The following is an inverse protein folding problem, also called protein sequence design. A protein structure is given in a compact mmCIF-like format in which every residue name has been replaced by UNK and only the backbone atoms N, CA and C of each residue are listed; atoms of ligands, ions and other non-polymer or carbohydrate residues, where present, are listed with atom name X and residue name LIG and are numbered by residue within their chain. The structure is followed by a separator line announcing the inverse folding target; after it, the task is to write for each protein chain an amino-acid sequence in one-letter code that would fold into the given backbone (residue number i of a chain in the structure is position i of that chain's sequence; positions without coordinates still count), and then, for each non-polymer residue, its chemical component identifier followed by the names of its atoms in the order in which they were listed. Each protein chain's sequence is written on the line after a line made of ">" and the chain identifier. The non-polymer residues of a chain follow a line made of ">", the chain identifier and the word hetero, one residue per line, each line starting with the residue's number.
data_IF_998532516820
#
_entry.id   IF_998532516820
#
_cell.length_a   1.000
_cell.length_b   1.000
_cell.length_c   1.000
_cell.angle_alpha   90.00
_cell.angle_beta   90.00
_cell.angle_gamma   90.00
#
_symmetry.space_group_name_H-M   'P 1'
#
loop_
_entity.id
_entity.type
_entity.pdbx_description
1 polymer ?
#
# COMPACT_ATOMS: atom_id res chain seq x y z
N UNK A 1 39.25 14.71 -13.71
CA UNK A 1 39.05 13.81 -12.91
C UNK A 1 39.93 13.71 -11.71
N UNK A 2 38.79 12.76 -10.95
CA UNK A 2 39.26 12.65 -9.97
C UNK A 2 40.57 11.34 -9.48
N UNK A 3 41.31 12.13 -8.36
CA UNK A 3 42.67 11.35 -8.41
C UNK A 3 42.12 10.18 -7.94
N UNK A 4 43.33 8.97 -8.51
CA UNK A 4 43.20 7.78 -7.95
C UNK A 4 42.70 7.29 -6.74
N UNK A 5 41.54 6.72 -5.89
CA UNK A 5 41.73 6.01 -4.54
C UNK A 5 41.96 5.08 -4.46
N UNK A 6 43.07 4.87 -2.79
CA UNK A 6 43.60 3.68 -2.80
C UNK A 6 42.30 2.53 -2.46
N UNK A 7 42.80 1.45 -2.60
CA UNK A 7 41.70 0.35 -2.93
C UNK A 7 40.94 -0.12 -1.20
N UNK A 8 39.87 -0.21 -1.01
CA UNK A 8 39.18 -0.37 0.78
C UNK A 8 40.00 -1.61 1.04
N UNK A 9 40.53 -1.75 2.75
CA UNK A 9 41.37 -2.71 3.05
C UNK A 9 40.82 -4.42 2.91
N UNK A 10 39.54 -4.61 2.81
CA UNK A 10 38.25 -5.03 2.82
C UNK A 10 38.21 -5.57 1.10
N UNK A 11 38.45 -4.87 0.51
CA UNK A 11 38.94 -5.57 -0.94
C UNK A 11 40.79 -6.23 -1.20
N UNK A 12 41.76 -5.91 -0.40
CA UNK A 12 42.87 -6.38 -0.73
C UNK A 12 43.07 -7.53 -0.91
N UNK A 13 43.93 -7.91 -1.61
CA UNK A 13 44.05 -9.48 -1.99
C UNK A 13 42.78 -10.56 -2.37
N UNK A 14 41.66 -10.14 -2.88
CA UNK A 14 40.67 -10.69 -3.24
C UNK A 14 40.32 -10.41 -4.66
N UNK A 15 39.75 -11.03 -5.34
CA UNK A 15 39.84 -11.16 -6.76
C UNK A 15 38.57 -10.24 -7.11
N UNK A 16 38.48 -8.98 -7.47
CA UNK A 16 38.14 -7.77 -7.98
C UNK A 16 36.85 -8.19 -9.10
N UNK A 17 35.49 -7.74 -9.88
CA UNK A 17 34.91 -7.58 -10.72
C UNK A 17 34.36 -6.47 -11.14
N UNK A 18 34.47 -6.12 -12.59
CA UNK A 18 33.72 -4.97 -12.77
C UNK A 18 32.35 -4.51 -12.26
N UNK A 19 31.87 -3.78 -11.44
CA UNK A 19 30.36 -3.43 -11.09
C UNK A 19 30.26 -1.90 -11.64
N UNK A 20 29.07 -1.62 -12.60
CA UNK A 20 28.25 -0.45 -13.00
C UNK A 20 27.00 -0.58 -12.91
N UNK A 21 27.34 -0.02 -11.85
CA UNK A 21 25.98 0.75 -11.30
C UNK A 21 25.34 2.38 -11.88
N UNK A 22 24.36 1.91 -13.02
CA UNK A 22 24.08 3.30 -13.34
C UNK A 22 22.35 3.29 -14.04
N UNK A 23 21.70 4.82 -14.06
CA UNK A 23 20.41 5.20 -14.73
C UNK A 23 20.62 5.91 -15.12
N UNK A 24 19.12 5.81 -16.12
CA UNK A 24 19.18 6.27 -17.36
C UNK A 24 19.61 6.53 -18.05
N UNK A 25 20.96 5.74 -18.51
CA UNK A 25 21.64 5.92 -19.34
C UNK A 25 21.82 4.40 -20.45
N UNK A 26 22.50 4.03 -21.67
CA UNK A 26 22.83 3.23 -22.18
C UNK A 26 24.43 2.63 -22.26
N UNK A 27 24.45 1.72 -21.25
CA UNK A 27 25.81 1.32 -21.12
C UNK A 27 26.68 0.05 -21.84
N UNK A 28 27.49 0.58 -22.69
CA UNK A 28 28.27 -0.07 -23.60
C UNK A 28 29.81 -0.56 -22.91
N UNK A 29 29.80 -1.99 -22.61
CA UNK A 29 30.72 -2.49 -22.20
C UNK A 29 31.52 -3.21 -22.86
N UNK A 30 33.50 -3.05 -22.78
CA UNK A 30 33.72 -3.45 -23.79
C UNK A 30 34.75 -4.09 -22.62
N UNK A 31 35.20 -5.35 -22.72
CA UNK A 31 35.84 -6.60 -21.91
C UNK A 31 37.16 -7.13 -23.08
N UNK A 32 37.24 -6.78 -24.71
CA UNK A 32 38.41 -6.93 -25.19
C UNK A 32 39.87 -6.99 -24.94
N UNK A 33 40.65 -7.58 -25.86
CA UNK A 33 42.09 -7.59 -25.60
C UNK A 33 42.35 -5.98 -25.83
N UNK A 34 42.47 -5.17 -26.50
CA UNK A 34 42.90 -3.54 -26.44
C UNK A 34 41.95 -2.63 -26.28
N UNK A 35 42.14 -1.33 -25.60
CA UNK A 35 41.18 -0.47 -25.69
C UNK A 35 40.81 0.33 -26.62
N UNK A 36 39.34 0.31 -26.85
CA UNK A 36 38.63 1.03 -28.12
C UNK A 36 39.50 2.56 -28.54
N UNK A 37 40.14 2.98 -26.99
CA UNK A 37 40.96 4.47 -27.71
C UNK A 37 42.07 4.09 -26.55
N UNK A 38 42.99 5.18 -27.04
CA UNK A 38 44.57 5.23 -26.58
C UNK A 38 43.92 6.05 -24.84
N UNK A 39 44.37 5.65 -24.07
CA UNK A 39 44.47 6.06 -22.61
C UNK A 39 45.01 7.37 -21.96
N UNK A 40 45.60 7.55 -22.59
CA UNK A 40 46.48 9.25 -22.28
C UNK A 40 46.26 9.82 -21.37
N UNK A 41 47.18 10.30 -20.09
CA UNK A 41 48.38 9.88 -20.28
C UNK A 41 48.91 8.65 -19.32
N UNK A 42 48.08 7.26 -19.46
CA UNK A 42 48.34 6.58 -18.58
C UNK A 42 48.21 4.97 -19.09
N UNK A 43 48.54 3.93 -18.99
CA UNK A 43 48.54 2.58 -19.85
C UNK A 43 47.71 1.66 -18.69
N UNK A 44 46.69 1.28 -19.06
CA UNK A 44 45.98 -0.14 -18.70
C UNK A 44 45.85 -0.99 -19.60
N UNK A 45 46.15 -2.30 -18.72
CA UNK A 45 45.88 -3.64 -19.39
C UNK A 45 44.06 -3.36 -19.53
N UNK A 46 43.43 -4.05 -20.33
CA UNK A 46 42.04 -4.48 -20.52
C UNK A 46 42.41 -5.89 -19.83
N UNK A 47 40.37 -6.55 -19.84
CA UNK A 47 40.49 -7.37 -18.97
C UNK A 47 40.44 -8.60 -19.97
N UNK A 48 40.09 -8.41 -21.12
CA UNK A 48 40.73 -9.32 -22.06
C UNK A 48 41.95 -9.85 -22.71
N UNK A 49 43.05 -8.64 -22.14
CA UNK A 49 44.16 -8.50 -22.17
C UNK A 49 44.91 -9.13 -20.91
N UNK A 50 44.39 -9.23 -19.83
CA UNK A 50 44.68 -9.65 -18.63
C UNK A 50 45.26 -10.66 -18.60
N UNK A 51 46.95 -11.04 -17.89
CA UNK A 51 47.45 -12.82 -17.86
C UNK A 51 46.63 -13.36 -17.18
N UNK A 52 46.42 -14.84 -17.64
CA UNK A 52 45.75 -15.66 -16.61
C UNK A 52 46.46 -16.00 -15.50
N UNK A 53 47.53 -15.12 -14.96
CA UNK A 53 47.84 -15.24 -13.40
C UNK A 53 47.10 -13.85 -12.67
N UNK A 54 46.89 -12.86 -13.43
CA UNK A 54 46.31 -12.04 -13.17
C UNK A 54 44.59 -11.91 -12.68
N UNK A 55 43.64 -13.03 -13.57
CA UNK A 55 42.56 -13.17 -13.63
C UNK A 55 41.96 -14.71 -12.67
N UNK A 56 41.29 -14.80 -12.10
CA UNK A 56 40.55 -15.36 -10.98
C UNK A 56 39.44 -15.78 -11.89
N UNK A 57 39.16 -16.68 -12.61
CA UNK A 57 38.19 -17.56 -13.44
C UNK A 57 37.25 -18.48 -12.57
N UNK A 58 36.03 -17.60 -12.37
CA UNK A 58 35.10 -18.66 -11.30
C UNK A 58 34.41 -19.38 -12.43
N UNK A 59 34.55 -20.68 -12.51
CA UNK A 59 33.81 -21.55 -13.22
C UNK A 59 32.36 -21.38 -12.15
N UNK A 60 31.64 -20.85 -13.14
CA UNK A 60 30.14 -21.03 -12.66
C UNK A 60 29.69 -22.63 -12.17
N UNK A 61 28.57 -22.59 -10.72
CA UNK A 61 29.00 -24.08 -10.98
C UNK A 61 27.99 -25.05 -11.87
N UNK A 62 28.94 -25.80 -12.15
CA UNK A 62 28.36 -27.07 -13.77
C UNK A 62 27.69 -27.81 -12.84
N UNK A 63 26.56 -28.19 -13.34
CA UNK A 63 25.66 -29.41 -12.86
C UNK A 63 26.39 -30.50 -12.89
N UNK A 64 25.72 -31.46 -12.02
CA UNK A 64 26.57 -32.84 -12.26
C UNK A 64 26.27 -33.58 -13.20
N UNK A 65 24.97 -33.95 -13.82
CA UNK A 65 24.95 -34.41 -15.34
C UNK A 65 24.82 -33.52 -16.84
N UNK A 66 26.06 -32.55 -16.54
CA UNK A 66 26.08 -31.50 -17.43
C UNK A 66 25.11 -30.55 -18.10
N UNK A 67 23.52 -31.21 -17.41
CA UNK A 67 22.72 -30.26 -17.80
C UNK A 67 21.91 -29.42 -16.68
N UNK A 68 21.51 -28.23 -17.34
CA UNK A 68 21.56 -27.02 -16.18
C UNK A 68 19.51 -27.79 -16.18
N UNK A 69 18.63 -27.68 -15.01
CA UNK A 69 17.28 -28.26 -14.29
C UNK A 69 16.47 -26.88 -14.82
N UNK A 70 15.75 -27.31 -15.71
CA UNK A 70 14.79 -26.57 -15.88
C UNK A 70 12.87 -26.20 -15.41
N UNK A 71 12.78 -26.22 -14.16
CA UNK A 71 11.91 -26.99 -13.09
C UNK A 71 10.66 -25.66 -13.67
N UNK A 72 9.24 -26.55 -13.44
CA UNK A 72 7.67 -25.71 -13.45
C UNK A 72 7.30 -26.40 -12.38
N UNK A 73 6.95 -25.82 -11.65
CA UNK A 73 5.82 -26.14 -10.39
C UNK A 73 4.13 -26.02 -11.35
N UNK A 74 3.91 -27.18 -10.43
CA UNK A 74 2.18 -27.20 -10.73
C UNK A 74 2.19 -27.65 -9.54
N UNK A 75 1.07 -26.33 -9.18
CA UNK A 75 0.50 -26.35 -7.78
C UNK A 75 -0.88 -25.97 -8.04
N UNK A 76 -1.84 -25.89 -6.94
CA UNK A 76 -3.00 -25.43 -7.18
C UNK A 76 -3.24 -24.29 -6.51
N UNK A 77 -4.29 -23.23 -7.68
CA UNK A 77 -4.51 -21.86 -7.05
C UNK A 77 -4.94 -21.86 -5.98
N UNK A 78 -3.82 -20.75 -4.63
CA UNK A 78 -4.23 -20.40 -3.20
C UNK A 78 -3.81 -21.44 -2.19
N UNK A 79 -3.24 -22.71 -2.74
CA UNK A 79 -2.64 -23.44 -1.98
C UNK A 79 -1.21 -23.52 -1.45
N UNK A 80 -0.86 -22.67 -1.24
CA UNK A 80 0.38 -22.35 -0.84
C UNK A 80 1.57 -22.04 -2.06
N UNK A 81 1.22 -22.28 -2.95
CA UNK A 81 2.16 -22.39 -4.44
C UNK A 81 3.49 -21.31 -4.01
N UNK A 82 3.27 -20.57 -4.01
CA UNK A 82 4.39 -19.45 -3.62
C UNK A 82 5.51 -19.49 -2.37
N UNK A 83 4.59 -20.14 -1.23
CA UNK A 83 5.19 -20.35 -0.19
C UNK A 83 6.05 -21.70 -0.23
N UNK A 84 5.74 -22.70 -0.66
CA UNK A 84 6.50 -23.78 -1.58
C UNK A 84 8.10 -23.19 -2.21
N UNK A 85 7.99 -22.35 -3.12
CA UNK A 85 8.72 -22.07 -3.83
C UNK A 85 10.09 -21.38 -3.27
N UNK A 86 9.36 -20.34 -2.59
CA UNK A 86 10.01 -19.12 -1.40
C UNK A 86 11.07 -19.91 -0.44
N UNK A 87 10.17 -21.27 0.30
CA UNK A 87 11.39 -22.42 0.25
C UNK A 87 12.19 -23.37 -0.35
N UNK A 88 11.60 -23.69 -1.40
CA UNK A 88 12.23 -24.29 -2.27
C UNK A 88 13.82 -23.05 -3.04
N UNK A 89 13.73 -22.15 -2.90
CA UNK A 89 14.39 -21.26 -3.69
C UNK A 89 15.83 -20.95 -2.14
N UNK A 90 15.20 -20.69 -0.99
CA UNK A 90 15.87 -20.62 -0.08
C UNK A 90 16.93 -22.00 0.08
N UNK A 91 16.39 -23.06 -0.22
CA UNK A 91 17.18 -24.29 0.02
C UNK A 91 18.02 -24.69 -1.30
N UNK A 92 17.41 -23.86 -2.45
CA UNK A 92 18.18 -24.08 -3.84
C UNK A 92 18.67 -22.80 -4.41
N UNK A 93 19.51 -22.14 -3.50
CA UNK A 93 20.20 -20.80 -4.18
C UNK A 93 20.73 -21.20 -5.31
N UNK A 94 20.92 -22.04 -6.26
CA UNK A 94 21.52 -21.97 -7.49
C UNK A 94 20.64 -21.75 -8.75
N UNK A 95 19.22 -21.96 -8.10
CA UNK A 95 18.18 -21.45 -8.96
C UNK A 95 17.79 -20.24 -9.30
N UNK A 96 17.33 -19.74 -10.55
CA UNK A 96 16.99 -18.36 -10.95
C UNK A 96 15.66 -18.63 -11.07
N UNK A 97 14.17 -17.87 -10.46
CA UNK A 97 13.26 -17.52 -10.25
C UNK A 97 13.24 -16.91 -11.96
N UNK A 98 11.82 -17.45 -13.20
CA UNK A 98 11.55 -16.15 -14.01
C UNK A 98 9.98 -16.56 -13.60
N UNK A 99 9.51 -15.29 -12.85
CA UNK A 99 8.38 -15.04 -13.07
C UNK A 99 8.00 -13.01 -13.15
N UNK A 100 6.76 -12.82 -13.08
CA UNK A 100 6.63 -11.43 -13.06
C UNK A 100 6.88 -10.72 -11.91
N UNK A 101 6.67 -11.32 -10.93
CA UNK A 101 6.64 -11.08 -9.18
C UNK A 101 8.71 -10.81 -9.31
N UNK A 102 9.44 -11.32 -9.90
CA UNK A 102 10.84 -11.23 -10.15
C UNK A 102 10.93 -10.33 -10.70
N UNK A 103 10.29 -9.87 -11.76
CA UNK A 103 10.71 -8.04 -12.52
C UNK A 103 10.51 -7.51 -12.28
N UNK A 104 9.35 -7.21 -11.27
CA UNK A 104 9.29 -6.31 -10.58
C UNK A 104 10.18 -6.36 -9.38
N UNK A 105 10.55 -7.45 -8.84
CA UNK A 105 11.55 -6.99 -7.65
C UNK A 105 12.91 -6.66 -8.51
N UNK A 106 13.31 -6.69 -9.33
CA UNK A 106 14.62 -6.37 -10.10
C UNK A 106 14.31 -4.93 -10.55
N UNK A 107 13.00 -4.60 -11.05
CA UNK A 107 12.78 -3.42 -11.37
C UNK A 107 13.03 -1.91 -10.40
N UNK A 108 12.47 -2.73 -9.11
CA UNK A 108 12.53 -1.97 -7.96
C UNK A 108 13.65 -1.66 -7.17
N UNK A 109 14.58 -3.26 -7.10
CA UNK A 109 15.69 -2.56 -7.35
C UNK A 109 16.65 -1.95 -7.93
N UNK A 110 16.49 -2.04 -9.31
CA UNK A 110 17.23 -0.62 -10.19
C UNK A 110 16.42 0.57 -9.75
N UNK A 111 15.77 0.78 -8.80
CA UNK A 111 15.25 2.18 -8.62
C UNK A 111 13.92 2.63 -9.47
N UNK A 112 13.24 1.63 -9.87
CA UNK A 112 12.24 1.99 -10.63
C UNK A 112 10.66 1.97 -9.85
N UNK A 113 10.33 3.03 -9.14
CA UNK A 113 9.23 3.40 -8.27
C UNK A 113 8.26 3.14 -8.94
N UNK A 114 6.76 2.67 -8.53
CA UNK A 114 5.84 2.60 -9.14
C UNK A 114 5.21 4.23 -8.48
N UNK A 115 5.28 5.35 -9.46
CA UNK A 115 4.30 6.43 -9.11
C UNK A 115 2.99 6.00 -8.63
N UNK A 116 2.86 6.96 -7.63
CA UNK A 116 1.38 6.79 -6.53
C UNK A 116 0.04 6.46 -7.00
N UNK A 117 -0.45 5.74 -6.77
CA UNK A 117 -1.92 5.96 -6.52
C UNK A 117 -2.51 6.65 -8.26
N UNK A 118 -3.18 5.36 -9.23
CA UNK A 118 -4.12 5.25 -9.84
C UNK A 118 -5.09 4.86 -9.52
N UNK A 119 -6.21 4.69 -10.03
CA UNK A 119 -7.35 4.04 -9.87
C UNK A 119 -7.82 2.85 -10.64
N UNK A 120 -6.89 2.32 -10.91
CA UNK A 120 -6.71 0.90 -11.25
C UNK A 120 -5.97 -0.05 -9.73
N UNK A 121 -5.34 0.50 -9.62
CA UNK A 121 -4.11 0.01 -8.05
C UNK A 121 -5.00 -0.88 -7.64
N UNK A 122 -4.27 -2.15 -7.58
CA UNK A 122 -4.85 -3.48 -6.73
C UNK A 122 -5.55 -4.76 -7.50
N UNK A 123 -6.03 -4.53 -9.04
CA UNK A 123 -6.57 -5.22 -9.69
C UNK A 123 -5.27 -6.68 -10.38
N UNK A 124 -4.47 -6.82 -9.79
CA UNK A 124 -3.18 -7.91 -9.88
C UNK A 124 -3.43 -9.06 -9.25
N UNK A 125 -3.07 -10.08 -9.76
CA UNK A 125 -3.12 -11.41 -8.62
C UNK A 125 -1.52 -11.56 -8.49
N UNK A 126 -1.12 -12.68 -7.67
CA UNK A 126 0.51 -12.83 -7.36
C UNK A 126 1.09 -13.75 -8.43
N UNK A 127 0.63 -14.55 -9.19
CA UNK A 127 0.52 -14.71 -10.52
C UNK A 127 1.16 -13.94 -11.34
N UNK A 128 -0.20 -12.83 -11.69
CA UNK A 128 -0.22 -12.05 -12.55
C UNK A 128 -0.19 -10.60 -11.66
N UNK A 129 1.25 -10.12 -11.21
CA UNK A 129 1.43 -8.72 -10.49
C UNK A 129 1.07 -7.51 -11.64
N UNK A 130 0.82 -6.74 -11.06
CA UNK A 130 0.21 -5.12 -11.70
C UNK A 130 1.78 -4.58 -12.23
N UNK A 131 2.17 -4.43 -13.27
CA UNK A 131 2.93 -3.37 -13.98
C UNK A 131 2.13 -2.20 -14.61
N UNK A 132 2.45 -1.24 -13.50
CA UNK A 132 2.49 0.17 -13.84
C UNK A 132 3.65 1.06 -13.04
N UNK A 133 4.06 0.84 -13.60
CA UNK A 133 5.53 1.72 -13.25
C UNK A 133 5.66 2.96 -14.49
N UNK A 134 4.88 3.42 -15.28
CA UNK A 134 5.32 4.72 -16.12
C UNK A 134 6.43 4.26 -17.56
N UNK A 135 6.72 3.18 -17.08
CA UNK A 135 7.36 2.72 -18.32
C UNK A 135 7.28 1.83 -19.30
N UNK A 136 7.28 2.53 -20.70
CA UNK A 136 6.18 1.41 -21.49
C UNK A 136 6.95 0.02 -21.36
N UNK A 137 8.26 -0.13 -21.87
CA UNK A 137 8.41 -1.30 -21.89
C UNK A 137 8.21 -2.73 -20.75
N UNK A 138 8.08 -1.94 -19.04
CA UNK A 138 7.80 -2.76 -18.23
C UNK A 138 6.22 -3.27 -18.66
N UNK A 139 5.13 -2.34 -18.67
CA UNK A 139 4.18 -2.05 -18.75
C UNK A 139 3.02 -2.84 -20.17
N UNK A 140 4.02 -2.62 -20.73
CA UNK A 140 3.54 -3.37 -22.15
C UNK A 140 4.12 -4.84 -22.02
N UNK A 141 5.19 -5.20 -21.22
CA UNK A 141 5.76 -6.66 -20.94
C UNK A 141 6.53 -6.88 -22.00
N UNK A 142 7.00 -5.97 -22.83
CA UNK A 142 8.72 -6.12 -23.26
C UNK A 142 9.24 -6.62 -22.57
N UNK A 143 9.89 -6.26 -21.54
CA UNK A 143 10.71 -7.12 -20.65
C UNK A 143 10.54 -8.93 -20.57
N UNK A 144 9.25 -8.77 -20.57
CA UNK A 144 8.80 -10.47 -20.05
C UNK A 144 9.50 -10.90 -21.60
N UNK A 145 8.99 -10.54 -22.88
CA UNK A 145 9.58 -11.00 -24.53
C UNK A 145 11.25 -10.99 -24.44
N UNK A 146 11.83 -10.13 -23.85
CA UNK A 146 13.17 -10.25 -24.10
C UNK A 146 13.96 -11.17 -23.35
N UNK A 147 13.08 -11.24 -21.94
CA UNK A 147 13.58 -12.13 -20.58
C UNK A 147 13.35 -13.34 -21.26
N UNK A 148 12.24 -13.76 -22.45
CA UNK A 148 12.22 -15.40 -22.59
C UNK A 148 12.86 -15.80 -23.88
N UNK A 149 13.26 -14.56 -24.57
CA UNK A 149 14.49 -14.60 -25.66
C UNK A 149 15.65 -14.73 -24.96
N UNK A 150 16.26 -14.62 -24.09
CA UNK A 150 17.30 -14.51 -23.48
C UNK A 150 17.27 -15.68 -22.53
N UNK A 151 16.71 -15.88 -22.17
CA UNK A 151 16.91 -16.99 -20.45
C UNK A 151 17.63 -18.73 -21.30
N UNK A 152 17.40 -18.94 -22.57
CA UNK A 152 17.39 -20.19 -23.37
C UNK A 152 18.96 -20.11 -23.86
N UNK A 153 19.72 -18.62 -23.65
CA UNK A 153 21.04 -18.81 -23.85
C UNK A 153 21.94 -18.78 -22.81
N UNK A 154 21.27 -18.84 -21.71
CA UNK A 154 22.28 -18.73 -20.61
C UNK A 154 21.78 -19.94 -19.70
N UNK A 155 23.61 -20.28 -19.60
CA UNK A 155 23.54 -22.08 -19.01
C UNK A 155 23.13 -21.82 -17.27
N UNK A 156 22.32 -21.76 -16.98
CA UNK A 156 21.96 -21.50 -15.19
C UNK A 156 20.27 -22.37 -14.70
N UNK A 157 20.22 -23.29 -13.63
CA UNK A 157 19.19 -23.58 -13.41
C UNK A 157 18.22 -22.82 -13.30
N UNK A 158 16.49 -22.75 -13.52
CA UNK A 158 15.66 -22.08 -13.69
C UNK A 158 14.34 -22.48 -13.55
N UNK A 159 13.60 -21.96 -12.88
CA UNK A 159 12.13 -22.02 -12.06
C UNK A 159 11.44 -21.09 -13.04
N UNK A 160 10.40 -21.49 -13.64
CA UNK A 160 9.49 -21.56 -14.72
C UNK A 160 8.29 -21.09 -13.82
N UNK A 161 7.81 -20.02 -13.19
CA UNK A 161 6.75 -19.98 -12.28
C UNK A 161 5.62 -19.30 -12.74
N UNK A 162 4.62 -19.83 -13.16
CA UNK A 162 3.28 -19.29 -13.34
C UNK A 162 2.46 -20.35 -12.95
N UNK A 163 1.71 -19.45 -12.54
CA UNK A 163 0.48 -20.59 -11.72
C UNK A 163 -0.75 -21.22 -12.41
N UNK A 164 -1.00 -20.11 -13.41
CA UNK A 164 -1.91 -20.69 -14.28
C UNK A 164 -1.99 -21.54 -15.69
N UNK A 165 -0.61 -21.36 -16.31
CA UNK A 165 0.11 -21.48 -17.02
C UNK A 165 0.48 -23.09 -17.05
N UNK A 166 0.86 -23.05 -16.00
CA UNK A 166 2.14 -25.16 -15.47
C UNK A 166 0.82 -25.29 -15.33
N UNK A 167 -0.55 -25.06 -14.87
CA UNK A 167 -1.59 -25.96 -15.01
C UNK A 167 -2.40 -26.42 -16.16
N UNK A 168 -1.91 -25.31 -17.65
CA UNK A 168 -2.70 -25.73 -19.20
C UNK A 168 -1.34 -26.17 -19.71
N UNK A 169 -1.56 -27.63 -20.28
CA UNK A 169 -1.19 -28.35 -20.76
C UNK A 169 -0.18 -27.84 -22.42
N UNK A 170 -1.21 -27.11 -22.88
CA UNK A 170 -1.02 -26.30 -24.29
C UNK A 170 0.18 -24.99 -23.71
N UNK A 171 -0.49 -24.58 -22.48
CA UNK A 171 0.79 -23.47 -22.44
C UNK A 171 2.59 -24.10 -21.78
N UNK A 172 1.90 -24.99 -20.92
CA UNK A 172 3.27 -26.12 -20.78
C UNK A 172 4.19 -26.58 -21.70
N UNK A 173 3.38 -26.83 -23.14
CA UNK A 173 4.32 -27.38 -24.09
C UNK A 173 4.52 -25.70 -24.85
N UNK A 174 4.00 -24.63 -25.07
CA UNK A 174 4.96 -23.50 -25.37
C UNK A 174 5.60 -22.65 -24.39
N UNK A 175 6.21 -23.06 -23.25
CA UNK A 175 7.36 -22.79 -22.53
C UNK A 175 8.12 -23.88 -22.95
N UNK A 176 7.86 -25.26 -22.70
CA UNK A 176 8.84 -26.01 -23.11
C UNK A 176 9.75 -26.18 -24.21
N UNK A 177 8.70 -25.67 -25.67
CA UNK A 177 9.81 -25.00 -26.64
C UNK A 177 10.82 -24.14 -26.78
N UNK A 178 10.75 -23.01 -25.70
CA UNK A 178 12.23 -22.56 -25.41
C UNK A 178 12.87 -23.28 -25.05
N UNK A 179 13.17 -23.97 -23.67
CA UNK A 179 14.23 -24.75 -23.51
C UNK A 179 14.32 -26.07 -23.61
N UNK A 180 14.36 -26.26 -25.59
CA UNK A 180 14.58 -27.68 -26.39
C UNK A 180 16.10 -27.47 -26.64
N UNK A 181 17.10 -26.55 -26.58
CA UNK A 181 18.55 -26.68 -26.51
C UNK A 181 18.70 -27.97 -25.52
N UNK A 182 20.29 -28.86 -25.78
CA UNK A 182 20.69 -29.57 -24.85
C UNK A 182 21.42 -29.64 -24.08
N UNK A 183 21.61 -28.32 -23.89
CA UNK A 183 22.32 -27.42 -22.61
C UNK A 183 21.09 -28.02 -21.16
N UNK A 184 19.95 -28.13 -20.87
CA UNK A 184 18.96 -28.03 -20.09
C UNK A 184 17.98 -29.53 -19.82
N UNK A 185 17.61 -29.67 -18.76
CA UNK A 185 16.79 -30.69 -18.74
C UNK A 185 15.60 -29.90 -18.09
N UNK A 186 14.47 -30.57 -18.80
CA UNK A 186 12.67 -30.19 -18.65
C UNK A 186 12.23 -30.61 -17.33
N UNK A 187 11.94 -30.31 -16.06
CA UNK A 187 11.27 -30.96 -15.17
C UNK A 187 10.22 -29.85 -14.64
N UNK A 188 8.47 -31.37 -14.79
CA UNK A 188 7.78 -30.70 -14.07
C UNK A 188 7.87 -31.52 -12.42
N UNK A 189 7.81 -30.42 -11.55
CA UNK A 189 7.62 -30.44 -9.86
C UNK A 189 6.03 -30.33 -9.39
N UNK A 190 5.17 -31.59 -9.42
CA UNK A 190 4.00 -31.35 -8.82
C UNK A 190 3.91 -30.77 -7.14
N UNK A 191 3.40 -30.03 -6.72
CA UNK A 191 3.12 -29.93 -5.56
C UNK A 191 1.55 -29.39 -4.90
N UNK A 192 1.00 -30.85 -5.24
CA UNK A 192 -0.65 -31.20 -5.08
C UNK A 192 -1.23 -32.03 -3.99
N UNK A 193 -2.08 -32.15 -3.51
CA UNK A 193 -2.66 -33.28 -2.39
C UNK A 193 -2.09 -32.53 -1.00
N UNK A 194 -1.79 -33.82 -0.09
CA UNK A 194 -1.75 -33.30 1.55
C UNK A 194 -0.22 -33.04 1.52
N UNK A 195 0.03 -32.00 2.02
CA UNK A 195 1.30 -31.40 2.42
C UNK A 195 2.18 -31.93 3.22
N UNK A 196 3.29 -31.84 3.23
CA UNK A 196 4.57 -32.43 4.28
C UNK A 196 4.11 -31.81 5.73
N UNK A 197 4.70 -32.31 6.84
CA UNK A 197 4.70 -31.77 8.27
C UNK A 197 5.56 -30.38 8.65
N UNK A 198 6.62 -30.48 7.77
CA UNK A 198 7.17 -29.33 8.10
C UNK A 198 6.02 -27.84 7.23
N UNK A 199 5.58 -28.50 6.12
CA UNK A 199 5.34 -27.35 5.35
C UNK A 199 3.78 -26.83 5.97
N UNK A 200 3.09 -28.17 6.54
CA UNK A 200 2.01 -27.43 7.93
C UNK A 200 2.04 -26.64 8.84
N UNK A 201 3.23 -27.14 9.57
CA UNK A 201 3.30 -26.09 10.81
C UNK A 201 4.13 -24.69 10.22
N UNK A 202 5.02 -24.58 8.87
CA UNK A 202 5.29 -23.18 8.29
C UNK A 202 3.89 -22.54 8.19
N UNK A 203 2.71 -23.05 7.75
CA UNK A 203 1.23 -22.34 7.46
C UNK A 203 0.77 -22.18 8.41
N UNK A 204 0.73 -22.86 9.38
CA UNK A 204 0.36 -22.74 11.26
C UNK A 204 0.72 -21.91 11.84
N UNK A 205 2.00 -21.88 11.47
CA UNK A 205 3.35 -20.66 12.66
C UNK A 205 2.75 -19.08 11.30
N UNK A 206 2.35 -19.08 10.04
CA UNK A 206 1.82 -17.91 9.48
C UNK A 206 0.37 -17.63 9.64
N UNK A 207 -0.54 -18.34 9.95
CA UNK A 207 -1.81 -17.98 10.81
C UNK A 207 -1.37 -17.29 12.02
N UNK A 208 -0.86 -18.02 12.54
CA UNK A 208 -0.78 -17.53 14.75
C UNK A 208 -0.15 -16.63 14.40
N UNK A 209 1.01 -15.99 13.80
CA UNK A 209 1.80 -14.91 13.72
C UNK A 209 0.47 -13.38 12.84
N UNK A 210 0.10 -14.08 11.81
CA UNK A 210 -1.07 -12.92 11.21
C UNK A 210 -2.25 -12.82 12.45
N UNK A 211 -2.79 -13.88 13.03
CA UNK A 211 -3.53 -13.56 14.45
C UNK A 211 -3.46 -12.77 15.48
N UNK A 212 -1.88 -12.72 15.85
CA UNK A 212 -1.18 -12.36 16.52
C UNK A 212 -1.35 -10.91 16.26
N UNK A 213 -0.84 -10.80 15.05
CA UNK A 213 -0.64 -9.21 14.65
C UNK A 213 -1.82 -8.24 14.59
N UNK A 214 -3.34 -9.10 14.09
CA UNK A 214 -4.60 -8.67 14.31
C UNK A 214 -5.03 -8.07 15.90
N UNK A 215 -4.32 -9.26 16.61
CA UNK A 215 -5.20 -9.03 18.19
C UNK A 215 -4.41 -7.74 18.50
N UNK A 216 -2.44 -7.75 18.85
CA UNK A 216 -2.14 -6.78 18.84
C UNK A 216 -2.58 -5.26 18.32
N UNK A 217 -2.56 -5.63 16.80
CA UNK A 217 -3.17 -4.03 16.09
C UNK A 217 -4.78 -3.67 16.51
N UNK A 218 -5.51 -4.47 17.04
CA UNK A 218 -7.08 -4.10 17.61
C UNK A 218 -6.31 -3.91 18.90
N UNK A 219 -5.82 -4.32 19.95
CA UNK A 219 -5.39 -3.51 20.95
C UNK A 219 -4.86 -2.39 21.08
N UNK A 220 -4.15 -1.92 20.38
CA UNK A 220 -3.73 -0.85 20.15
C UNK A 220 -4.19 0.39 19.56
N UNK A 221 -5.42 0.17 19.16
CA UNK A 221 -6.52 0.80 18.26
C UNK A 221 -7.53 0.82 19.63
N UNK A 222 -7.48 0.33 20.15
CA UNK A 222 -8.53 0.21 21.58
C UNK A 222 -7.95 0.94 22.41
N UNK A 223 -6.54 0.50 23.16
CA UNK A 223 -5.66 1.37 24.18
C UNK A 223 -5.71 3.10 23.48
N UNK A 224 -5.39 2.97 22.22
CA UNK A 224 -5.52 4.63 21.47
C UNK A 224 -6.81 5.35 21.69
N UNK A 225 -7.77 4.64 21.42
CA UNK A 225 -9.33 4.95 21.63
C UNK A 225 -9.79 5.81 23.07
N UNK A 226 -9.09 4.69 23.65
CA UNK A 226 -9.16 4.83 25.23
C UNK A 226 -8.73 6.24 25.97
N UNK A 227 -7.50 6.46 25.51
CA UNK A 227 -6.64 7.40 25.75
C UNK A 227 -7.15 8.88 25.36
N UNK A 228 -7.41 8.55 23.76
CA UNK A 228 -8.23 9.94 23.10
C UNK A 228 -9.20 10.18 24.00
N UNK A 229 -10.31 9.14 24.39
CA UNK A 229 -11.62 9.55 25.26
C UNK A 229 -11.43 10.23 26.48
N UNK A 230 -10.47 9.23 27.27
CA UNK A 230 -9.81 10.00 28.45
C UNK A 230 -9.39 11.76 28.35
N UNK A 231 -8.29 11.62 27.53
CA UNK A 231 -8.15 13.12 27.19
C UNK A 231 -9.03 14.07 26.73
N UNK A 232 -9.82 13.45 25.75
CA UNK A 232 -11.20 14.79 25.22
C UNK A 232 -12.22 14.73 26.89
N UNK A 233 -12.04 13.73 27.39
CA UNK A 233 -13.29 14.06 28.54
C UNK A 233 -12.41 15.11 29.41
N UNK A 234 -11.21 14.83 29.78
CA UNK A 234 -10.61 16.46 30.63
C UNK A 234 -10.32 17.34 29.82
N UNK A 235 -10.25 17.65 28.66
CA UNK A 235 -10.52 18.71 27.68
C UNK A 235 -11.42 19.48 27.90
N UNK A 236 -12.37 18.78 27.94
CA UNK A 236 -14.11 19.12 28.27
C UNK A 236 -13.95 19.48 29.39
N UNK A 237 -13.68 19.12 30.53
CA UNK A 237 -14.24 19.62 32.13
C UNK A 237 -13.25 20.44 32.01
N UNK A 238 -12.13 20.47 31.48
CA UNK A 238 -11.52 22.19 31.73
C UNK A 238 -12.17 23.03 30.74
N UNK A 239 -12.29 22.94 29.81
CA UNK A 239 -13.16 23.78 29.44
C UNK A 239 -14.60 24.35 29.83
N UNK A 240 -15.20 23.60 30.45
CA UNK A 240 -16.64 23.52 31.03
C UNK A 240 -16.63 24.42 32.46
N UNK A 241 -15.26 23.72 33.06
CA UNK A 241 -15.18 24.95 34.64
C UNK A 241 -14.50 26.09 34.09
N UNK A 242 -13.46 26.55 32.99
CA UNK A 242 -13.29 27.52 32.21
C UNK A 242 -14.46 28.18 31.55
N UNK A 243 -15.45 28.20 31.35
CA UNK A 243 -16.82 28.97 31.11
C UNK A 243 -17.18 28.85 32.28
N UNK A 244 -17.43 27.91 33.06
CA UNK A 244 -18.13 28.67 35.05
C UNK A 244 -17.49 29.56 35.33
N UNK A 245 -16.28 29.90 35.54
CA UNK A 245 -15.27 31.02 36.11
C UNK A 245 -15.56 32.01 35.17
N UNK A 246 -15.64 32.02 34.00
CA UNK A 246 -16.12 33.42 32.68
C UNK A 246 -17.50 33.94 32.90
N UNK A 247 -18.00 33.08 33.27
CA UNK A 247 -19.69 33.30 33.54
C UNK A 247 -19.66 33.97 34.61
N UNK A 248 -19.33 33.40 35.88
CA UNK A 248 -19.42 34.37 37.27
C UNK A 248 -18.77 35.36 37.03
N UNK A 249 -17.47 35.32 36.36
CA UNK A 249 -17.08 37.10 36.16
C UNK A 249 -17.73 38.04 35.82
N UNK A 250 -18.23 38.03 34.66
CA UNK A 250 -19.43 38.04 33.72
C UNK A 250 -20.30 38.79 35.22
N UNK A 251 -20.86 37.44 35.26
CA UNK A 251 -22.17 38.30 36.58
C UNK A 251 -21.58 39.06 37.25
N UNK A 252 -20.62 38.87 38.08
CA UNK A 252 -19.88 39.95 38.85
C UNK A 252 -19.68 41.41 38.19
N UNK A 253 -19.15 41.70 37.49
CA UNK A 253 -18.74 43.00 36.57
C UNK A 253 -20.86 43.19 36.43
N UNK A 254 -21.29 42.52 35.79
CA UNK A 254 -22.51 43.18 35.76
C UNK A 254 -23.15 43.38 36.67
N UNK A 255 -23.13 43.08 38.16
CA UNK A 255 -23.60 43.22 39.43
C UNK A 255 -23.08 44.63 40.14
N UNK A 256 -21.49 44.93 39.80
CA UNK A 256 -21.02 45.62 39.73
C UNK A 256 -20.88 46.95 39.06
N UNK A 257 -21.60 46.89 37.81
CA UNK A 257 -21.69 47.74 37.05
C UNK A 257 -23.57 48.83 37.21
N UNK A 258 -24.18 47.47 37.38
CA UNK A 258 -25.64 48.44 37.87
C UNK A 258 -25.30 48.15 39.39
N UNK A 259 -24.89 48.14 40.39
CA UNK A 259 -24.54 49.20 41.68
C UNK A 259 -24.09 50.61 41.36
N UNK A 260 -22.96 50.55 40.12
CA UNK A 260 -22.44 51.96 40.07
C UNK A 260 -23.48 52.87 39.17
N UNK A 261 -24.73 51.85 38.53
CA UNK A 261 -25.49 52.75 37.59
C UNK A 261 -26.74 53.31 38.73
N UNK A 262 -27.10 52.13 39.59
CA UNK A 262 -27.96 52.58 41.06
C UNK A 262 -27.69 53.83 42.16
N UNK A 263 -26.38 53.47 42.00
CA UNK A 263 -25.26 54.53 42.83
C UNK A 263 -25.45 56.47 41.74
N UNK A 264 -25.33 56.05 40.42
CA UNK A 264 -25.49 57.32 40.30
C UNK A 264 -27.21 57.62 39.83
N UNK A 265 -27.74 56.86 39.75
CA UNK A 265 -29.50 57.38 40.07
C UNK A 265 -29.45 57.46 41.10
N UNK A 266 -29.15 57.48 42.25
CA UNK A 266 -29.31 58.27 43.59
C UNK A 266 -28.81 59.23 43.75
N UNK A 267 -27.31 59.75 43.38
CA UNK A 267 -26.91 60.83 43.07
C UNK A 267 -27.81 61.65 42.49
N UNK A 268 -28.71 61.30 41.09
CA UNK A 268 -29.33 62.04 39.75
C UNK A 268 -29.94 62.55 40.74
N UNK A 269 -31.17 61.71 41.50
CA UNK A 269 -32.45 61.91 42.33
C UNK A 269 -31.88 62.96 43.47
N UNK A 270 -30.83 63.39 43.77
CA UNK A 270 -30.38 64.10 44.95
C UNK A 270 -29.92 65.92 44.31
N UNK A 271 -29.60 65.39 43.06
CA UNK A 271 -29.53 67.02 42.17
C UNK A 271 -30.27 67.49 41.81
N UNK A 272 -31.36 66.47 40.99
CA UNK A 272 -32.77 67.50 40.76
C UNK A 272 -33.56 67.59 42.10
N UNK A 273 -33.47 67.46 43.46
CA UNK A 273 -34.19 67.67 44.68
C UNK A 273 -33.57 69.22 44.68
N UNK A 274 -32.72 69.90 43.43
CA UNK A 274 -31.92 71.24 43.98
C UNK A 274 -32.05 72.02 42.66
N UNK A 275 -32.82 71.77 42.14
CA UNK A 275 -33.56 72.36 40.81
C UNK A 275 -35.10 72.74 40.68
N UNK A 276 -35.40 72.81 41.35
CA UNK A 276 -36.58 73.11 41.63
C UNK A 276 -37.26 74.91 41.99
N UNK A 277 -36.38 75.75 41.17
CA UNK A 277 -36.67 77.38 41.42
C UNK A 277 -36.10 78.11 40.68
N UNK A 278 -35.69 78.08 39.19
CA UNK A 278 -36.60 79.69 38.80
C UNK A 278 -36.50 79.35 37.31
N UNK A 279 -37.76 79.62 37.13
CA UNK A 279 -38.21 80.54 35.93
C UNK A 279 -37.82 80.61 34.38
N UNK A 280 -38.54 79.96 33.73
CA UNK A 280 -39.10 80.51 32.35
C UNK A 280 -40.06 81.90 32.55
N UNK A 281 -40.82 82.70 32.02
CA UNK A 281 -40.56 82.80 30.14
C UNK A 281 -40.71 84.42 29.55
N UNK A 282 -40.37 84.19 28.13
CA UNK A 282 -41.04 85.65 26.68
C UNK A 282 -40.13 85.18 25.43
N UNK A 283 -40.89 84.83 24.61
CA UNK A 283 -40.63 85.23 23.34
C UNK A 283 -40.44 86.93 22.84
N UNK A 284 -39.98 87.36 22.06
CA UNK A 284 -40.44 86.61 20.13
C UNK A 284 -39.69 87.17 19.43
N UNK A 285 -39.89 87.18 17.84
CA UNK A 285 -40.28 86.86 16.41
C UNK A 285 -39.17 87.83 15.93
N UNK A 286 -39.20 87.91 14.14
CA UNK A 286 -38.62 88.03 12.76
C UNK A 286 -37.27 88.90 12.91
N UNK A 287 -36.49 88.83 11.75
CA UNK A 287 -37.09 88.47 10.38
C UNK A 287 -36.88 89.41 9.68
N UNK A 288 -36.36 89.57 8.36
CA UNK A 288 -35.08 88.90 7.94
C UNK A 288 -34.29 89.55 6.16
N UNK A 289 -33.89 88.46 5.30
CA UNK A 289 -33.15 88.87 3.83
C UNK A 289 -32.03 90.33 3.80
N UNK A 290 -31.31 90.55 3.08
CA UNK A 290 -30.48 89.16 1.51
C UNK A 290 -29.33 89.84 1.38
N UNK A 291 -28.07 89.53 0.71
CA UNK A 291 -27.73 88.11 0.27
C UNK A 291 -26.73 88.40 -0.76
N UNK A 292 -26.09 87.13 -0.86
CA UNK A 292 -25.40 86.79 -2.10
C UNK A 292 -23.36 87.46 -2.17
N UNK A 293 -22.57 86.59 -2.37
CA UNK A 293 -22.38 85.33 -2.97
C UNK A 293 -21.09 84.45 -2.91
N UNK A 294 -21.60 83.35 -3.51
CA UNK A 294 -20.18 82.26 -3.65
C UNK A 294 -18.64 82.40 -3.65
N UNK A 295 -17.99 81.28 -3.90
CA UNK A 295 -18.16 80.06 -3.50
C UNK A 295 -17.83 78.28 -3.31
N UNK A 296 -18.27 77.35 -3.53
CA UNK A 296 -17.71 76.20 -3.54
C UNK A 296 -16.07 75.41 -1.75
N UNK A 297 -15.92 74.44 -1.43
CA UNK A 297 -16.81 73.10 -1.35
C UNK A 297 -16.88 72.32 -0.37
N UNK A 298 -18.29 71.30 -0.14
CA UNK A 298 -18.31 69.59 0.35
C UNK A 298 -17.71 69.40 1.35
N UNK A 299 -18.48 68.59 2.10
CA UNK A 299 -18.97 68.08 3.58
C UNK A 299 -18.06 67.11 3.84
N UNK A 300 -17.96 66.58 5.16
CA UNK A 300 -18.05 65.35 6.06
C UNK A 300 -18.45 65.44 7.43
N UNK A 301 -18.94 64.51 8.41
CA UNK A 301 -19.34 64.46 9.55
C UNK A 301 -18.74 64.00 10.16
N UNK A 302 -18.60 64.02 11.33
CA UNK A 302 -17.54 63.16 12.60
C UNK A 302 -17.91 61.87 12.97
N UNK A 303 -17.79 60.97 12.61
CA UNK A 303 -17.89 59.55 13.08
C UNK A 303 -16.73 58.64 13.51
N UNK A 304 -15.57 59.80 13.18
CA UNK A 304 -14.14 58.57 12.53
C UNK A 304 -13.04 58.81 14.27
N UNK A 305 -13.63 58.70 15.22
CA UNK A 305 -13.17 58.58 16.30
C UNK A 305 -13.50 57.64 17.86
N UNK A 306 -14.47 56.40 17.16
CA UNK A 306 -14.91 55.36 17.95
C UNK A 306 -14.55 53.92 17.36
N UNK A 307 -14.11 54.17 16.49
CA UNK A 307 -13.35 53.01 15.82
C UNK A 307 -12.36 52.12 16.28
N UNK A 308 -11.01 53.26 16.17
CA UNK A 308 -9.74 52.80 16.23
C UNK A 308 -9.88 52.38 18.27
N UNK A 309 -10.35 52.91 19.18
CA UNK A 309 -10.44 52.72 20.50
C UNK A 309 -10.84 51.04 20.58
N UNK A 310 -12.28 51.01 19.71
CA UNK A 310 -12.56 49.04 19.68
C UNK A 310 -11.41 48.16 19.17
N UNK A 311 -10.45 48.66 18.52
CA UNK A 311 -9.55 47.68 17.32
C UNK A 311 -8.54 47.07 18.47
N UNK A 312 -7.76 48.41 19.17
CA UNK A 312 -6.55 48.17 19.96
C UNK A 312 -6.75 46.97 20.95
N UNK A 313 -7.97 47.11 21.72
CA UNK A 313 -8.34 46.27 23.04
C UNK A 313 -8.42 44.41 22.27
N UNK A 314 -9.06 44.18 21.26
CA UNK A 314 -9.39 43.41 20.78
C UNK A 314 -8.35 42.10 20.41
N UNK A 315 -7.01 43.15 20.16
CA UNK A 315 -5.56 41.86 19.53
C UNK A 315 -5.15 41.89 20.36
N UNK A 316 -4.98 42.51 21.43
CA UNK A 316 -4.58 42.46 23.02
C UNK A 316 -4.87 41.21 23.55
N UNK A 317 -6.22 40.48 23.41
CA UNK A 317 -7.00 39.47 24.03
C UNK A 317 -6.97 38.29 23.80
N UNK A 318 -6.86 37.94 21.94
CA UNK A 318 -6.54 37.16 21.39
C UNK A 318 -5.18 36.61 21.57
N UNK A 319 -3.87 37.46 21.67
CA UNK A 319 -2.47 37.12 21.59
C UNK A 319 -2.14 36.33 23.26
N UNK A 320 -3.11 36.61 23.87
CA UNK A 320 -2.71 36.50 25.15
C UNK A 320 -3.46 35.10 25.61
N UNK A 321 -4.40 34.53 24.71
CA UNK A 321 -5.76 33.65 24.93
C UNK A 321 -4.74 32.37 24.02
N UNK A 322 -3.82 32.56 23.18
CA UNK A 322 -2.64 31.75 22.19
C UNK A 322 -1.91 31.41 23.25
N UNK A 323 -1.18 32.43 23.98
CA UNK A 323 0.19 32.06 24.47
C UNK A 323 -0.47 31.56 25.94
N UNK A 324 -1.86 31.42 26.38
CA UNK A 324 -1.84 30.63 27.25
C UNK A 324 -2.60 28.99 27.24
N UNK A 325 -2.78 29.15 25.76
CA UNK A 325 -3.04 27.45 25.18
C UNK A 325 -1.68 26.82 24.96
N UNK A 326 -0.84 26.97 24.49
CA UNK A 326 0.67 26.78 24.14
C UNK A 326 1.29 26.53 25.05
N UNK A 327 1.39 27.03 26.18
CA UNK A 327 1.96 27.12 28.11
C UNK A 327 0.71 26.24 28.61
N UNK A 328 -0.14 25.85 28.46
CA UNK A 328 -0.52 24.58 29.08
C UNK A 328 -0.81 23.03 28.36
N UNK A 329 -0.07 23.28 26.94
CA UNK A 329 0.08 21.73 26.28
C UNK A 329 1.78 21.25 26.99
N UNK A 330 2.51 22.00 27.26
CA UNK A 330 3.42 21.49 27.68
C UNK A 330 3.29 20.60 29.01
N UNK A 331 2.08 21.29 30.38
CA UNK A 331 1.99 20.66 31.28
C UNK A 331 1.48 19.65 31.70
N UNK A 332 0.33 19.11 30.84
CA UNK A 332 0.12 17.55 30.97
C UNK A 332 0.53 16.59 31.25
N UNK A 333 1.35 16.42 32.02
CA UNK A 333 1.85 14.91 32.53
C UNK A 333 0.27 13.80 32.83
N UNK A 334 -0.26 13.43 31.12
CA UNK A 334 -0.86 12.24 31.74
C UNK A 334 -0.26 11.29 32.95
N UNK A 335 -0.56 11.26 34.04
CA UNK A 335 -0.05 10.37 34.93
C UNK A 335 -0.35 9.34 34.33
N UNK A 336 0.47 8.44 34.34
CA UNK A 336 0.92 6.87 33.73
C UNK A 336 0.46 5.96 34.76
N UNK A 337 -0.73 6.27 35.09
CA UNK A 337 -1.90 5.64 35.58
C UNK A 337 -2.36 4.37 34.65
N UNK A 338 -1.51 2.79 35.04
CA UNK A 338 -2.25 1.58 34.99
C UNK A 338 -2.78 1.56 33.81
N UNK A 339 -1.85 0.81 32.80
CA UNK A 339 -2.34 0.22 31.52
C UNK A 339 -0.98 -0.85 31.02
N UNK A 340 -0.36 -1.15 32.07
CA UNK A 340 1.15 -2.67 31.72
C UNK A 340 0.29 -3.33 31.46
N UNK A 341 -0.80 -3.76 30.84
CA UNK A 341 -1.26 -4.60 30.12
C UNK A 341 -0.62 -5.10 28.91
N UNK A 342 -0.41 -6.41 28.71
CA UNK A 342 0.79 -6.63 27.94
C UNK A 342 -0.11 -7.29 26.25
N UNK A 343 0.25 -7.55 25.34
CA UNK A 343 -0.69 -7.33 23.96
C UNK A 343 -1.34 -8.82 24.81
N UNK A 344 -2.57 -9.14 23.69
CA UNK A 344 -3.31 -10.39 23.85
C UNK A 344 -2.57 -11.52 23.22
N UNK A 345 -1.73 -12.41 24.41
CA UNK A 345 -1.65 -13.86 23.14
C UNK A 345 -2.65 -14.43 22.86
N UNK A 346 -2.39 -14.80 21.98
CA UNK A 346 -3.71 -15.66 20.91
C UNK A 346 -3.13 -16.99 20.37
N UNK A 347 -4.00 -18.28 20.77
CA UNK A 347 -3.73 -19.45 20.44
C UNK A 347 -4.69 -19.54 19.10
N UNK A 348 -3.48 -20.76 18.19
CA UNK A 348 -4.96 -21.37 16.52
C UNK A 348 -6.01 -22.69 17.72
N UNK A 349 -7.38 -21.62 17.13
CA UNK A 349 -7.90 -22.78 17.19
C UNK A 349 -8.17 -24.69 16.64
N UNK A 350 -9.21 -25.27 17.16
CA UNK A 350 -8.93 -26.66 16.33
C UNK A 350 -9.26 -26.87 14.50
N UNK A 351 -9.62 -26.19 14.03
CA UNK A 351 -10.50 -25.39 13.01
C UNK A 351 -9.26 -24.58 12.34
N UNK A 352 -8.35 -23.76 13.06
CA UNK A 352 -7.12 -23.17 11.97
C UNK A 352 -5.84 -23.97 12.30
N UNK A 353 -5.83 -25.06 13.10
CA UNK A 353 -5.21 -26.50 13.25
C UNK A 353 -5.29 -27.07 12.20
N UNK A 354 -6.32 -27.48 11.53
CA UNK A 354 -6.86 -28.16 10.44
C UNK A 354 -6.53 -27.80 9.03
N UNK A 355 -6.66 -26.24 9.47
CA UNK A 355 -5.80 -25.83 7.89
C UNK A 355 -5.04 -26.12 7.49
N UNK A 356 -4.43 -26.30 6.06
CA UNK A 356 -3.04 -26.93 5.07
C UNK A 356 -2.23 -25.53 4.88
N UNK A 357 -3.08 -24.64 4.83
CA UNK A 357 -2.56 -23.51 3.98
C UNK A 357 -3.28 -22.01 4.74
N UNK A 358 -2.23 -21.34 4.69
CA UNK A 358 -2.66 -19.50 5.38
C UNK A 358 -3.86 -19.40 3.93
N UNK A 359 -4.66 -18.39 4.54
CA UNK A 359 -5.26 -17.59 4.12
C UNK A 359 -4.71 -16.16 2.95
N UNK A 360 -4.61 -16.55 1.88
CA UNK A 360 -3.81 -15.59 1.10
C UNK A 360 -4.24 -14.37 0.64
N UNK A 361 -3.36 -12.87 0.63
CA UNK A 361 -4.02 -11.73 -0.17
C UNK A 361 -3.05 -11.18 -0.62
N UNK A 362 -2.76 -10.62 -1.89
CA UNK A 362 -3.64 -11.20 -3.27
C UNK A 362 -3.99 -12.74 -3.67
N UNK A 363 -5.05 -12.92 -3.98
CA UNK A 363 -4.75 -14.50 -4.47
C UNK A 363 -3.88 -14.67 -5.58
N UNK A 364 -3.28 -15.63 -5.88
CA UNK A 364 -2.49 -16.65 -6.91
C UNK A 364 -2.82 -16.01 -8.20
N UNK A 365 -4.66 -16.16 -8.55
CA UNK A 365 -5.10 -16.16 -9.33
C UNK A 365 -6.16 -15.04 -9.30
N UNK A 366 -6.21 -14.05 -10.70
CA UNK A 366 -7.48 -13.63 -10.75
C UNK A 366 -8.48 -14.27 -11.07
N UNK A 367 -9.75 -14.07 -10.99
CA UNK A 367 -11.14 -14.39 -11.09
C UNK A 367 -11.60 -14.90 -12.23
N UNK A 368 -10.92 -13.69 -13.41
CA UNK A 368 -11.12 -14.26 -14.86
C UNK A 368 -9.88 -15.33 -15.19
N UNK A 369 -8.51 -15.24 -14.57
CA UNK A 369 -7.38 -16.41 -14.47
C UNK A 369 -7.87 -17.73 -14.34
N UNK A 370 -8.96 -17.76 -12.99
CA UNK A 370 -9.34 -18.74 -12.12
C UNK A 370 -10.85 -19.63 -12.92
N UNK A 371 -11.18 -18.72 -14.10
CA UNK A 371 -12.87 -19.47 -14.34
C UNK A 371 -12.11 -20.33 -15.70
N UNK A 372 -11.13 -20.40 -16.41
CA UNK A 372 -10.50 -21.17 -16.93
C UNK A 372 -10.27 -23.24 -16.41
N UNK A 373 -10.17 -22.98 -14.50
CA UNK A 373 -10.19 -24.07 -13.99
C UNK A 373 -10.22 -25.46 -15.04
N UNK A 374 -11.58 -25.90 -16.07
CA UNK A 374 -11.78 -26.23 -16.65
C UNK A 374 -10.34 -27.15 -17.36
N UNK A 375 -10.05 -26.50 -18.01
CA UNK A 375 -8.53 -26.77 -18.87
C UNK A 375 -7.36 -26.80 -17.61
N UNK A 376 -7.00 -27.15 -16.66
CA UNK A 376 -6.34 -27.35 -15.55
C UNK A 376 -6.05 -29.18 -15.57
N UNK A 377 -4.67 -29.38 -15.91
CA UNK A 377 -4.12 -30.96 -16.13
C UNK A 377 -2.88 -30.91 -15.40
N UNK A 378 -2.56 -32.37 -14.83
CA UNK A 378 -1.21 -32.75 -14.82
C UNK A 378 -0.55 -32.69 -15.52
N UNK A 379 1.30 -32.55 -15.29
CA UNK A 379 1.88 -32.66 -16.65
C UNK A 379 2.23 -33.96 -17.19
N UNK A 380 2.20 -34.19 -18.39
CA UNK A 380 2.43 -35.59 -18.49
C UNK A 380 4.13 -35.81 -19.70
N UNK A 381 4.78 -36.66 -19.41
CA UNK A 381 6.34 -36.99 -20.58
C UNK A 381 5.90 -36.95 -21.73
N UNK A 382 5.22 -36.98 -22.42
CA UNK A 382 4.37 -37.21 -23.38
C UNK A 382 4.45 -35.24 -24.51
N UNK A 383 4.71 -34.20 -23.07
CA UNK A 383 4.56 -32.99 -23.51
C UNK A 383 5.94 -32.31 -23.62
N UNK A 384 7.23 -33.51 -23.34
CA UNK A 384 8.64 -32.88 -23.54
C UNK A 384 9.57 -32.95 -21.85
N UNK A 385 8.78 -32.93 -21.10
CA UNK A 385 9.11 -33.32 -19.92
C UNK A 385 10.21 -34.37 -19.71
N UNK A 386 11.19 -34.10 -19.47
CA UNK A 386 12.06 -35.46 -18.60
C UNK A 386 12.26 -36.20 -17.68
N UNK A 387 11.47 -35.40 -16.96
CA UNK A 387 11.45 -35.84 -15.57
C UNK A 387 9.93 -35.14 -15.04
N UNK A 388 9.37 -35.89 -14.13
CA UNK A 388 8.16 -35.19 -13.34
C UNK A 388 8.28 -35.41 -11.81
N UNK A 389 8.33 -35.11 -11.08
CA UNK A 389 8.44 -34.86 -9.62
C UNK A 389 7.24 -35.02 -9.06
N UNK A 390 7.18 -35.61 -8.12
CA UNK A 390 5.64 -35.40 -7.11
C UNK A 390 6.38 -35.20 -5.69
N UNK A 391 6.15 -34.14 -5.24
CA UNK A 391 6.33 -33.53 -4.02
C UNK A 391 5.85 -33.96 -2.79
N UNK A 392 4.31 -33.42 -2.88
CA UNK A 392 3.24 -33.95 -1.55
C UNK A 392 2.18 -35.02 -1.47
N UNK A 393 2.04 -35.24 -2.76
CA UNK A 393 1.45 -36.88 -2.67
C UNK A 393 1.88 -37.02 -3.99
N UNK A 394 1.70 -38.81 -4.24
CA UNK A 394 2.23 -39.56 -5.05
C UNK A 394 1.22 -39.21 -6.61
N UNK A 395 1.72 -39.36 -7.50
CA UNK A 395 1.06 -39.27 -8.92
C UNK A 395 -0.20 -39.49 -8.78
N UNK A 396 -0.89 -40.81 -8.33
CA UNK A 396 -2.31 -40.78 -8.31
C UNK A 396 -3.09 -39.99 -7.45
N UNK A 397 -2.84 -39.79 -6.23
CA UNK A 397 -3.11 -39.33 -5.27
C UNK A 397 -3.31 -37.45 -5.60
N UNK A 398 -2.16 -36.61 -6.32
CA UNK A 398 -2.08 -35.54 -6.72
C UNK A 398 -3.55 -34.96 -7.73
N UNK A 399 -3.85 -36.44 -8.95
CA UNK A 399 -4.44 -36.96 -10.14
C UNK A 399 -5.31 -36.52 -9.52
N UNK A 400 -6.02 -37.29 -8.46
CA UNK A 400 -7.51 -37.37 -7.93
C UNK A 400 -7.95 -36.17 -7.08
N UNK A 401 -6.65 -35.32 -6.32
CA UNK A 401 -7.05 -34.00 -5.53
C UNK A 401 -7.56 -32.99 -6.66
N UNK A 402 -6.19 -32.37 -7.66
CA UNK A 402 -7.00 -31.94 -8.87
C UNK A 402 -8.19 -32.31 -9.63
N UNK A 403 -8.78 -33.28 -9.89
CA UNK A 403 -9.94 -33.60 -9.88
C UNK A 403 -10.65 -33.75 -8.85
N UNK A 404 -10.87 -33.80 -7.84
CA UNK A 404 -11.59 -33.58 -6.48
C UNK A 404 -11.94 -31.65 -6.86
N UNK A 405 -10.69 -30.89 -6.50
CA UNK A 405 -10.66 -29.78 -6.24
C UNK A 405 -11.26 -28.82 -8.35
N UNK A 406 -11.68 -29.45 -9.02
CA UNK A 406 -12.24 -28.75 -10.10
C UNK A 406 -13.17 -29.60 -10.26
N UNK A 407 -13.85 -30.39 -9.66
CA UNK A 407 -15.27 -30.79 -9.70
C UNK A 407 -16.66 -29.99 -8.32
N UNK A 408 -15.37 -29.35 -7.32
CA UNK A 408 -15.73 -28.89 -6.26
C UNK A 408 -15.76 -27.34 -7.26
N UNK A 409 -14.84 -26.90 -7.69
CA UNK A 409 -15.15 -25.14 -8.33
C UNK A 409 -16.44 -25.72 -9.60
N UNK A 410 -16.74 -26.63 -10.12
CA UNK A 410 -17.85 -26.87 -11.08
C UNK A 410 -18.91 -26.53 -10.65
N UNK A 411 -18.99 -27.36 -8.93
CA UNK A 411 -20.38 -27.32 -8.54
C UNK A 411 -20.57 -25.73 -7.81
N UNK A 412 -19.54 -24.92 -7.32
CA UNK A 412 -19.73 -23.38 -6.94
C UNK A 412 -19.58 -22.33 -7.56
N UNK A 413 -18.91 -22.60 -9.24
CA UNK A 413 -18.85 -21.07 -9.92
C UNK A 413 -20.31 -20.96 -11.17
N UNK A 414 -20.85 -20.17 -10.71
CA UNK A 414 -22.14 -19.58 -11.09
C UNK A 414 -21.37 -19.58 -12.85
N UNK A 415 -22.63 -20.01 -13.45
CA UNK A 415 -22.80 -20.23 -15.10
C UNK A 415 -23.39 -19.06 -15.65
N UNK A 416 -22.35 -17.85 -15.85
CA UNK A 416 -22.89 -16.79 -16.27
C UNK A 416 -23.46 -16.80 -17.97
N UNK A 417 -22.94 -17.95 -18.64
CA UNK A 417 -23.12 -17.90 -20.01
C UNK A 417 -24.03 -18.99 -20.08
N UNK A 418 -25.18 -19.56 -19.46
CA UNK A 418 -26.60 -20.10 -19.57
C UNK A 418 -26.96 -19.85 -20.53
N UNK A 419 -27.05 -20.12 -21.72
CA UNK A 419 -28.51 -19.32 -22.60
C UNK A 419 -29.53 -20.45 -22.35
N UNK A 420 -31.22 -20.34 -21.84
CA UNK A 420 -31.44 -20.72 -21.72
C UNK A 420 -32.15 -21.70 -23.04
N UNK A 421 -32.56 -22.93 -23.16
CA UNK A 421 -33.13 -23.52 -24.19
C UNK A 421 -34.80 -23.25 -24.38
N UNK A 422 -35.01 -23.55 -26.34
CA UNK A 422 -36.03 -23.32 -27.10
C UNK A 422 -36.96 -23.75 -25.37
N UNK A 423 -37.40 -24.81 -25.29
CA UNK A 423 -38.26 -25.44 -24.00
C UNK A 423 -38.36 -24.90 -22.74
N UNK A 424 -37.20 -23.77 -22.10
CA UNK A 424 -37.42 -22.44 -21.24
C UNK A 424 -38.65 -22.16 -21.70
N UNK A 425 -37.69 -21.26 -22.58
CA UNK A 425 -38.65 -19.73 -23.15
C UNK A 425 -40.37 -20.05 -23.13
N UNK A 426 -40.66 -21.89 -23.87
CA UNK A 426 -41.61 -21.59 -24.23
C UNK A 426 -42.55 -21.75 -22.60
N UNK A 427 -42.02 -22.74 -21.95
CA UNK A 427 -42.55 -22.63 -20.65
C UNK A 427 -42.76 -21.33 -19.91
N UNK A 428 -41.52 -20.34 -19.85
CA UNK A 428 -42.06 -19.27 -19.34
C UNK A 428 -43.62 -18.26 -20.08
N UNK A 429 -43.14 -18.18 -21.32
CA UNK A 429 -44.32 -17.94 -21.87
C UNK A 429 -45.61 -18.70 -21.82
N UNK A 430 -45.49 -19.74 -21.97
CA UNK A 430 -47.19 -20.16 -20.58
C UNK A 430 -47.06 -19.67 -19.40
N UNK A 431 -45.98 -19.65 -18.56
CA UNK A 431 -46.26 -19.36 -17.25
C UNK A 431 -46.73 -17.99 -17.18
N UNK A 432 -45.91 -17.18 -17.89
CA UNK A 432 -46.63 -15.63 -17.88
C UNK A 432 -48.02 -15.46 -18.61
N UNK A 433 -49.17 -15.96 -19.31
CA UNK A 433 -49.91 -16.13 -19.70
C UNK A 433 -50.50 -16.41 -18.45
N UNK A 434 -50.31 -17.62 -17.75
CA UNK A 434 -51.35 -18.22 -16.77
C UNK A 434 -51.25 -17.41 -15.46
N UNK A 435 -50.18 -16.51 -15.39
CA UNK A 435 -50.24 -15.60 -14.17
C UNK A 435 -51.15 -14.00 -14.59
N UNK A 436 -50.53 -13.83 -15.74
CA UNK A 436 -51.83 -12.68 -16.49
C UNK A 436 -53.26 -13.20 -16.03
N UNK A 437 -53.61 -14.62 -16.39
CA UNK A 437 -54.69 -14.60 -16.34
C UNK A 437 -54.81 -14.67 -15.15
N UNK A 438 -54.28 -15.03 -14.05
CA UNK A 438 -54.32 -15.12 -12.54
C UNK A 438 -54.78 -13.79 -11.93
N UNK A 439 -53.75 -12.92 -12.24
CA UNK A 439 -54.00 -11.25 -11.38
C UNK A 439 -54.88 -10.69 -12.69
N UNK A 440 -56.01 -11.12 -13.41
CA UNK A 440 -56.98 -10.71 -14.04
C UNK A 440 -58.05 -11.68 -12.83
N UNK A 441 -58.15 -12.28 -12.03
CA UNK A 441 -59.38 -12.82 -11.08
C UNK A 441 -59.55 -12.43 -9.77
#
# INVERSE_FOLDING_TARGET
>A
FTQPQPLPECLKGKALFPHVAFRNVTVQVHLGAEPLRALEPFSCRTIGGAAAADVKVEKGAAPKDGKFDVMFPVAYPDEGTFDWLDSFIKENPSYTELSDRKVLEWAHASGVWKPSKGWRQGQGSADKPEFAHGLHELDNFSVRRILAALTPSVPRNYVVMEVKANLVAKDRKDFLARFSGPTFKRTACVVMGEPDAEFKQAQQAKILKAKQAKATHKWQVEKAEKVRKKAAAEKAKKLADAMKKAEQERNLKKEAEAKKEAEKAEVAKKEEDVKEEDKKPEEGAAGGAKAKDEEEKKEATPEEKKEDEIKEESEGKVAKEEQAEDKQEEGMEVEEGDDDQEPPTVELSEEEQALWFAPKMPNDLSNKAFSEYVDFSLPEKSEGFEDVRYVWSQAAGAKEYLRKKVLERKRTSLVDNLNPSQWFHDKVAEWKKLFAEWQKK
#
